data_IF_624499519762
#
_entry.id   IF_624499519762
#
_cell.length_a   1.000
_cell.length_b   1.000
_cell.length_c   1.000
_cell.angle_alpha   90.00
_cell.angle_beta   90.00
_cell.angle_gamma   90.00
#
_symmetry.space_group_name_H-M   'P 1'
#
loop_
_entity.id
_entity.type
_entity.pdbx_description
1 polymer ?
#
# COMPACT_ATOMS: atom_id res chain seq x y z
N UNK A 1 -33.07 -35.35 -24.43
CA UNK A 1 -31.62 -35.84 -24.59
C UNK A 1 -31.13 -34.43 -24.64
N UNK A 2 -31.22 -33.39 -23.65
CA UNK A 2 -30.03 -31.94 -24.25
C UNK A 2 -28.71 -32.94 -23.53
N UNK A 3 -27.74 -32.67 -24.81
CA UNK A 3 -26.05 -32.80 -24.63
C UNK A 3 -25.95 -31.64 -23.99
N UNK A 4 -25.78 -31.63 -22.58
CA UNK A 4 -24.40 -30.77 -22.34
C UNK A 4 -23.47 -30.56 -22.60
N UNK A 5 -22.84 -29.96 -23.82
CA UNK A 5 -21.29 -29.93 -24.25
C UNK A 5 -20.35 -29.34 -22.89
N UNK A 6 -19.53 -29.93 -22.63
CA UNK A 6 -18.48 -29.54 -21.36
C UNK A 6 -18.31 -28.27 -21.65
N UNK A 7 -18.59 -27.30 -20.72
CA UNK A 7 -17.87 -25.98 -21.67
C UNK A 7 -16.33 -26.03 -21.27
N UNK A 8 -15.37 -25.78 -21.77
CA UNK A 8 -13.88 -25.93 -21.78
C UNK A 8 -13.00 -24.73 -21.40
N UNK A 9 -12.86 -24.93 -19.72
CA UNK A 9 -12.15 -23.82 -19.07
C UNK A 9 -10.83 -24.08 -19.60
N UNK A 10 -10.88 -22.52 -20.26
CA UNK A 10 -9.41 -22.15 -20.85
C UNK A 10 -8.98 -21.43 -19.73
N UNK A 11 -8.06 -21.63 -19.29
CA UNK A 11 -6.89 -21.92 -18.25
C UNK A 11 -5.73 -20.51 -19.11
N UNK A 12 -5.84 -19.20 -17.95
CA UNK A 12 -5.30 -18.03 -18.77
C UNK A 12 -3.96 -17.33 -17.72
N UNK A 13 -2.91 -18.24 -18.76
CA UNK A 13 -1.62 -17.26 -17.84
C UNK A 13 -1.42 -15.97 -17.52
N UNK A 14 0.01 -15.36 -17.02
CA UNK A 14 0.10 -13.90 -17.00
C UNK A 14 0.54 -13.72 -15.58
N UNK A 15 0.60 -14.54 -14.94
CA UNK A 15 1.49 -14.38 -13.92
C UNK A 15 2.31 -15.74 -12.72
N UNK A 16 3.20 -15.46 -12.40
CA UNK A 16 3.61 -16.19 -11.63
C UNK A 16 3.45 -17.10 -10.17
N UNK A 17 2.90 -16.26 -9.70
CA UNK A 17 1.81 -16.18 -8.04
C UNK A 17 0.35 -15.91 -8.47
N UNK A 18 -0.61 -16.95 -8.21
CA UNK A 18 -1.91 -16.65 -8.45
C UNK A 18 -2.72 -16.97 -6.47
N UNK A 19 -3.62 -16.27 -6.81
CA UNK A 19 -4.33 -15.68 -5.06
C UNK A 19 -3.83 -15.17 -4.27
N UNK A 20 -3.32 -14.28 -4.57
CA UNK A 20 -2.45 -13.29 -3.82
C UNK A 20 -2.74 -11.88 -4.38
N UNK A 21 -3.28 -10.71 -3.52
CA UNK A 21 -3.79 -9.79 -4.23
C UNK A 21 -3.44 -8.42 -3.75
N UNK A 22 -2.49 -8.38 -2.60
CA UNK A 22 -2.14 -6.96 -1.81
C UNK A 22 -0.46 -7.61 -1.89
N UNK A 23 0.26 -6.28 -2.30
CA UNK A 23 1.67 -6.03 -2.03
C UNK A 23 1.98 -4.67 -1.18
N UNK A 24 3.03 -5.04 -0.08
CA UNK A 24 2.79 -4.17 1.15
C UNK A 24 4.60 -3.79 0.78
N UNK A 25 4.70 -2.55 0.82
CA UNK A 25 5.74 -2.07 1.19
C UNK A 25 6.04 -1.48 2.91
N UNK A 26 7.19 -2.13 3.14
CA UNK A 26 7.24 -2.02 4.70
C UNK A 26 8.86 -1.18 4.93
N UNK A 27 8.76 -0.18 6.03
CA UNK A 27 9.71 0.40 6.70
C UNK A 27 10.39 -0.39 6.94
N UNK A 28 11.91 -0.28 7.49
CA UNK A 28 13.00 -0.94 7.47
C UNK A 28 13.36 -0.79 9.58
N UNK A 29 12.17 -1.60 10.15
CA UNK A 29 11.18 -1.46 11.13
C UNK A 29 11.59 -2.84 11.98
N UNK A 30 11.77 -2.78 13.34
CA UNK A 30 11.79 -4.01 14.30
C UNK A 30 10.95 -3.73 15.88
N UNK A 31 10.26 -3.05 15.51
CA UNK A 31 8.91 -3.03 17.00
C UNK A 31 8.32 -3.99 16.47
N UNK A 32 7.81 -4.97 17.42
CA UNK A 32 6.81 -6.09 17.71
C UNK A 32 5.53 -5.38 16.68
N UNK A 33 5.27 -6.79 16.16
CA UNK A 33 4.14 -7.08 14.77
C UNK A 33 2.79 -7.42 15.28
N UNK A 34 2.11 -6.66 16.56
CA UNK A 34 1.05 -7.74 16.99
C UNK A 34 -0.03 -8.14 16.11
N UNK A 35 -0.92 -9.19 16.63
CA UNK A 35 -1.94 -9.15 15.35
C UNK A 35 -3.02 -7.67 15.53
N UNK A 36 -3.44 -7.43 14.26
CA UNK A 36 -4.43 -6.02 13.68
C UNK A 36 -2.78 -5.23 13.32
N UNK A 37 -1.51 -5.61 13.18
CA UNK A 37 -0.36 -4.99 12.36
C UNK A 37 -0.55 -4.87 10.89
N UNK A 38 -0.53 -4.71 9.85
CA UNK A 38 -0.32 -4.49 8.49
C UNK A 38 0.86 -5.32 8.40
N UNK A 39 1.94 -5.12 8.97
CA UNK A 39 3.62 -6.36 8.65
C UNK A 39 3.23 -7.23 9.70
N UNK A 40 2.04 -7.99 10.16
CA UNK A 40 1.69 -9.37 10.46
C UNK A 40 1.56 -10.26 9.63
N UNK A 41 1.78 -11.27 9.32
CA UNK A 41 1.55 -11.62 8.13
C UNK A 41 -0.21 -12.67 8.53
N UNK A 42 -0.25 -13.04 9.81
CA UNK A 42 -1.76 -13.45 10.35
C UNK A 42 -2.80 -12.24 10.54
N UNK A 43 -2.63 -11.10 10.19
CA UNK A 43 -3.89 -10.14 10.39
C UNK A 43 -4.91 -10.22 8.82
N UNK A 44 -4.54 -10.59 8.07
CA UNK A 44 -5.00 -10.37 6.82
C UNK A 44 -5.91 -12.02 6.47
N UNK A 45 -7.12 -12.12 6.57
CA UNK A 45 -8.37 -12.78 5.92
C UNK A 45 -7.97 -13.55 4.31
N UNK A 46 -7.27 -12.80 3.62
CA UNK A 46 -6.23 -13.07 2.40
C UNK A 46 -5.06 -13.17 1.84
N UNK A 47 -4.28 -12.96 1.23
CA UNK A 47 -2.96 -13.66 1.12
C UNK A 47 -2.34 -12.10 0.61
N UNK A 48 -1.37 -11.46 1.57
CA UNK A 48 -0.55 -10.69 1.59
C UNK A 48 0.97 -10.51 0.76
N UNK A 49 1.79 -9.86 0.34
CA UNK A 49 3.32 -9.82 0.02
C UNK A 49 3.71 -8.56 0.81
N UNK A 50 4.88 -9.55 1.77
CA UNK A 50 5.89 -8.39 2.30
C UNK A 50 7.51 -8.09 1.37
N UNK A 51 7.19 -6.76 1.64
CA UNK A 51 8.78 -6.28 0.74
C UNK A 51 9.40 -5.30 2.18
N UNK A 52 10.06 -5.45 2.41
CA UNK A 52 11.16 -4.63 3.16
C UNK A 52 11.70 -3.35 2.59
N UNK A 53 11.98 -2.26 2.33
CA UNK A 53 12.76 -1.67 1.37
C UNK A 53 13.91 -0.75 2.02
N UNK A 54 15.22 -1.35 1.59
CA UNK A 54 15.83 -1.70 2.87
C UNK A 54 17.12 0.03 2.85
N UNK A 55 16.89 0.71 3.93
CA UNK A 55 17.40 1.98 4.61
C UNK A 55 16.46 2.83 4.29
N UNK A 56 15.03 2.21 4.36
CA UNK A 56 14.50 3.25 4.36
C UNK A 56 13.14 3.17 5.89
N UNK A 57 14.54 3.72 6.70
CA UNK A 57 14.15 3.96 8.28
C UNK A 57 12.74 4.85 9.17
N UNK A 58 12.18 4.86 9.82
CA UNK A 58 11.17 5.59 10.14
C UNK A 58 11.28 7.56 10.00
N UNK A 59 12.60 7.36 10.72
CA UNK A 59 13.79 8.97 11.00
C UNK A 59 13.55 9.31 9.26
N UNK A 60 14.31 8.64 7.99
CA UNK A 60 14.16 8.80 6.75
C UNK A 60 12.98 9.74 6.35
N UNK A 61 12.07 8.51 6.22
CA UNK A 61 10.91 8.45 5.75
C UNK A 61 9.95 9.97 6.58
N UNK A 62 9.59 9.98 7.77
CA UNK A 62 9.06 10.70 8.66
C UNK A 62 9.50 12.51 8.69
N UNK A 63 10.83 12.20 9.05
CA UNK A 63 11.32 13.60 9.43
C UNK A 63 12.39 13.98 8.12
N UNK A 64 12.93 13.28 6.96
CA UNK A 64 13.36 13.77 6.22
C UNK A 64 13.18 13.45 4.61
N UNK A 65 11.50 13.63 4.79
CA UNK A 65 10.00 13.32 3.89
C UNK A 65 11.02 12.24 2.28
N UNK A 66 11.17 11.14 3.33
CA UNK A 66 11.78 10.08 2.22
C UNK A 66 12.77 10.62 0.98
N UNK A 67 13.46 11.60 1.35
CA UNK A 67 13.96 12.31 0.45
C UNK A 67 15.57 11.23 -0.01
N UNK A 68 15.12 11.03 -1.31
CA UNK A 68 16.12 10.12 -2.17
C UNK A 68 15.79 8.65 -1.69
N UNK A 69 14.96 8.20 -1.71
CA UNK A 69 13.89 6.70 -1.18
C UNK A 69 12.80 6.18 -2.60
N UNK A 70 12.19 7.28 -3.13
CA UNK A 70 11.52 7.31 -4.73
C UNK A 70 11.71 5.69 -5.31
N UNK A 71 12.74 5.83 -6.13
CA UNK A 71 13.15 4.85 -6.57
C UNK A 71 13.40 3.49 -6.04
N UNK A 72 13.79 3.82 -4.78
CA UNK A 72 14.22 2.00 -3.96
C UNK A 72 12.89 1.99 -4.12
N UNK A 73 11.87 2.78 -3.63
CA UNK A 73 10.05 1.78 -3.29
C UNK A 73 9.14 1.50 -4.41
N UNK A 74 9.63 2.07 -5.84
CA UNK A 74 9.24 2.15 -6.74
C UNK A 74 9.77 0.55 -7.48
N UNK A 75 10.90 0.32 -7.19
CA UNK A 75 11.74 -0.75 -7.78
C UNK A 75 11.24 -1.70 -6.86
N UNK A 76 10.96 -1.70 -5.47
CA UNK A 76 10.15 -3.13 -4.30
C UNK A 76 8.81 -3.16 -5.21
N UNK A 77 8.29 -2.00 -5.32
CA UNK A 77 6.56 -2.28 -6.09
C UNK A 77 6.27 -3.13 -7.30
N UNK A 78 7.50 -2.69 -8.34
CA UNK A 78 7.77 -3.76 -9.10
C UNK A 78 8.04 -4.81 -9.08
N UNK A 79 8.94 -5.51 -7.81
CA UNK A 79 9.41 -6.83 -7.87
C UNK A 79 8.46 -7.61 -6.89
N UNK A 80 7.49 -6.65 -6.00
CA UNK A 80 5.96 -7.19 -5.73
C UNK A 80 4.89 -7.54 -7.09
N UNK A 81 4.95 -6.60 -7.91
CA UNK A 81 3.51 -6.65 -9.07
C UNK A 81 4.13 -8.23 -10.02
N UNK A 82 5.89 -8.13 -10.34
CA UNK A 82 6.45 -9.17 -10.80
C UNK A 82 6.48 -10.75 -10.08
N UNK A 83 5.96 -10.49 -8.89
CA UNK A 83 5.82 -11.98 -8.00
C UNK A 83 4.44 -12.10 -7.89
N UNK A 84 3.08 -11.22 -8.55
CA UNK A 84 2.12 -11.47 -8.28
C UNK A 84 1.22 -10.13 -7.77
N UNK A 85 1.64 -9.80 -7.43
CA UNK A 85 0.89 -8.32 -6.89
C UNK A 85 0.28 -7.42 -7.56
N UNK A 86 -1.24 -7.64 -7.20
CA UNK A 86 -2.60 -7.15 -8.20
C UNK A 86 -2.97 -5.39 -7.20
N UNK A 87 -2.04 -5.58 -6.58
CA UNK A 87 -2.27 -3.83 -6.06
C UNK A 87 -1.23 -3.72 -5.08
N UNK A 88 -0.89 -2.53 -4.77
CA UNK A 88 0.55 -2.25 -3.98
C UNK A 88 -0.25 -1.47 -2.52
N UNK A 89 0.40 -1.35 -1.22
CA UNK A 89 0.48 -0.68 -0.34
C UNK A 89 1.27 -0.21 0.75
N UNK A 90 1.51 0.47 1.52
CA UNK A 90 2.61 0.58 2.78
C UNK A 90 1.83 0.54 3.79
N UNK A 91 3.31 0.95 4.94
CA UNK A 91 3.04 0.36 6.38
C UNK A 91 3.16 2.13 6.82
N UNK A 92 3.80 3.29 6.16
CA UNK A 92 4.03 4.48 6.79
C UNK A 92 2.98 5.42 6.04
N UNK A 93 1.93 6.04 6.79
CA UNK A 93 0.88 7.18 5.78
C UNK A 93 1.90 8.19 5.92
N UNK A 94 3.01 8.29 6.38
CA UNK A 94 3.78 9.92 5.51
C UNK A 94 4.43 9.34 4.09
N UNK A 95 4.08 8.24 3.73
CA UNK A 95 4.48 7.91 2.00
C UNK A 95 3.25 8.43 1.29
N UNK A 96 2.33 8.93 1.74
CA UNK A 96 1.04 9.97 1.14
C UNK A 96 1.86 10.48 -0.21
N UNK A 97 2.96 11.00 0.24
CA UNK A 97 3.94 12.45 -0.87
C UNK A 97 4.43 11.67 -1.85
N UNK A 98 4.20 10.21 -2.19
CA UNK A 98 4.65 9.29 -3.15
C UNK A 98 3.45 8.73 -4.17
N UNK A 99 2.48 9.34 -3.48
CA UNK A 99 1.20 8.91 -4.14
C UNK A 99 0.96 8.91 -5.54
N UNK A 100 1.27 10.26 -6.01
CA UNK A 100 1.34 10.32 -7.78
C UNK A 100 2.13 9.13 -8.27
N UNK A 101 3.62 9.76 -8.05
CA UNK A 101 4.61 8.57 -8.30
C UNK A 101 4.61 7.48 -8.76
N UNK A 102 3.96 6.95 -7.41
CA UNK A 102 3.81 5.37 -7.27
C UNK A 102 2.64 4.67 -8.95
N UNK A 103 1.51 6.23 -8.68
CA UNK A 103 0.22 5.69 -9.17
C UNK A 103 0.52 5.73 -10.86
N UNK A 104 1.76 6.74 -10.88
CA UNK A 104 2.33 6.98 -12.13
C UNK A 104 3.50 5.84 -12.55
N UNK A 105 4.13 5.10 -11.74
CA UNK A 105 5.04 4.12 -11.76
C UNK A 105 4.66 2.85 -11.85
N UNK A 106 3.81 2.22 -11.69
CA UNK A 106 3.40 1.16 -11.05
C UNK A 106 2.19 0.48 -11.43
N UNK A 107 1.73 -0.31 -12.47
CA UNK A 107 0.67 -0.70 -13.73
C UNK A 107 -0.25 -1.53 -12.65
N UNK A 108 -0.48 -1.55 -11.38
CA UNK A 108 -1.19 -1.67 -10.79
C UNK A 108 -1.90 -0.54 -9.54
N UNK A 109 -3.40 -0.65 -8.73
CA UNK A 109 -4.05 -0.09 -7.92
C UNK A 109 -3.09 0.41 -6.98
N UNK A 110 -2.57 1.46 -6.41
CA UNK A 110 -1.85 1.65 -5.26
C UNK A 110 -2.33 2.56 -4.49
N UNK A 111 -2.61 2.52 -3.43
CA UNK A 111 -2.93 3.03 -1.73
C UNK A 111 -1.91 3.43 -0.76
N UNK A 112 -0.65 4.69 -1.12
CA UNK A 112 0.28 4.95 0.07
C UNK A 112 0.31 5.00 1.64
N UNK A 113 -1.32 5.10 1.88
CA UNK A 113 -1.59 6.10 3.08
C UNK A 113 -3.13 5.75 2.99
N UNK A 114 -3.76 5.76 4.60
CA UNK A 114 -4.84 5.88 5.02
C UNK A 114 -5.39 7.49 4.97
N UNK A 115 -4.08 8.43 4.85
CA UNK A 115 -4.33 9.83 4.65
C UNK A 115 -5.36 10.14 3.80
N UNK A 116 -5.45 9.66 2.39
CA UNK A 116 -6.19 9.43 1.03
C UNK A 116 -7.64 9.35 1.46
N UNK A 117 -8.03 8.78 2.47
CA UNK A 117 -9.75 9.02 3.02
C UNK A 117 -9.68 10.31 3.20
N UNK A 118 -9.12 11.43 3.32
CA UNK A 118 -9.71 12.14 4.55
C UNK A 118 -10.49 13.36 3.31
N UNK A 119 -10.15 12.88 2.18
CA UNK A 119 -11.14 14.25 1.27
C UNK A 119 -12.47 13.59 1.25
N UNK A 120 -12.52 11.78 1.19
CA UNK A 120 -13.64 11.31 1.51
C UNK A 120 -14.79 11.26 2.50
N UNK A 121 -13.94 11.28 3.29
CA UNK A 121 -14.42 11.56 5.28
C UNK A 121 -14.72 13.00 5.27
N UNK A 122 -14.21 13.81 4.90
CA UNK A 122 -14.34 15.43 4.80
C UNK A 122 -15.93 15.65 4.01
N UNK A 123 -16.17 14.77 2.92
CA UNK A 123 -17.66 15.17 2.25
C UNK A 123 -18.76 14.57 2.60
N UNK A 124 -18.62 13.11 4.27
CA UNK A 124 -19.49 13.18 4.70
C UNK A 124 -19.74 13.81 6.06
N UNK A 125 -19.02 14.56 6.59
CA UNK A 125 -18.92 15.37 7.34
C UNK A 125 -20.45 16.56 7.76
N UNK A 126 -20.90 16.98 8.80
CA UNK A 126 -21.64 18.35 8.83
C UNK A 126 -21.10 19.58 8.39
N UNK A 127 -21.64 20.23 8.10
CA UNK A 127 -21.24 22.05 7.99
C UNK A 127 -20.71 22.05 9.23
N UNK A 128 -19.61 22.87 9.07
CA UNK A 128 -18.48 23.37 9.77
C UNK A 128 -17.85 22.84 10.89
N UNK A 129 -17.85 21.07 10.53
CA UNK A 129 -16.82 19.83 10.70
C UNK A 129 -15.88 19.43 9.90
N UNK A 130 -14.73 19.19 10.62
CA UNK A 130 -13.37 18.51 9.66
C UNK A 130 -13.23 17.19 10.02
N UNK A 131 -12.43 16.78 9.61
CA UNK A 131 -11.38 15.61 9.82
C UNK A 131 -10.45 15.56 10.61
N UNK A 132 -10.14 14.95 11.91
CA UNK A 132 -9.27 15.26 12.83
C UNK A 132 -8.04 14.14 12.67
N UNK A 133 -6.54 14.24 12.46
CA UNK A 133 -5.63 13.22 12.64
C UNK A 133 -4.90 13.53 13.74
N UNK A 134 -4.99 12.25 13.67
CA UNK A 134 -4.09 11.48 15.32
C UNK A 134 -2.29 11.21 14.08
N UNK A 135 -1.74 11.36 14.48
CA UNK A 135 -0.25 11.31 14.20
C UNK A 135 0.85 11.13 14.89
N UNK A 136 2.07 10.41 14.64
CA UNK A 136 3.23 10.33 15.08
C UNK A 136 4.05 11.35 15.48
N UNK A 137 3.58 12.48 14.30
CA UNK A 137 4.59 13.70 14.26
C UNK A 137 3.63 14.56 13.48
N UNK A 138 3.14 15.73 14.61
CA UNK A 138 2.42 16.98 13.72
C UNK A 138 3.11 17.64 13.38
N UNK A 139 4.19 18.02 13.98
CA UNK A 139 5.35 18.55 13.24
C UNK A 139 5.80 18.71 11.51
N UNK A 140 6.29 17.14 11.30
CA UNK A 140 6.41 16.51 9.99
C UNK A 140 4.84 16.43 8.70
N UNK A 141 3.80 16.15 9.73
CA UNK A 141 2.34 16.36 8.96
C UNK A 141 1.63 17.59 8.28
N UNK A 142 2.16 17.85 6.98
CA UNK A 142 1.57 18.86 6.22
C UNK A 142 0.69 18.82 5.45
N UNK A 143 0.23 19.95 5.00
CA UNK A 143 -0.67 19.78 3.60
C UNK A 143 -0.43 18.54 2.81
N UNK A 144 0.79 18.70 2.01
CA UNK A 144 1.56 17.85 0.85
C UNK A 144 1.34 16.26 1.37
N UNK A 145 0.69 16.33 2.70
CA UNK A 145 0.10 14.37 3.07
C UNK A 145 -1.20 14.12 2.80
N UNK A 146 -1.90 15.51 2.30
CA UNK A 146 -3.60 15.55 2.33
C UNK A 146 -4.65 15.52 0.87
#
# INVERSE_FOLDING_TARGET
MTTNSPSSTVFQGGKNVYGAAVGILMLETRFPRVDGDIGNAGTWPFPVMYRVVPGASPDRVVRLQAKGLLDAFIDAGKDLIRHGADGISTNCGFLALFQDEFSAALDVPVATSSLMQVPFVERLLPPGKRVGIITISAANLTAEHL
#
